data_IF_345656830361
#
_entry.id   IF_345656830361
#
_cell.length_a   1.000
_cell.length_b   1.000
_cell.length_c   1.000
_cell.angle_alpha   90.00
_cell.angle_beta   90.00
_cell.angle_gamma   90.00
#
_symmetry.space_group_name_H-M   'P 1'
#
loop_
_entity.id
_entity.type
_entity.pdbx_description
1 polymer ?
#
# COMPACT_ATOMS: atom_id res chain seq x y z
N UNK A 1 -3.29 5.64 -34.02
CA UNK A 1 -3.35 4.29 -32.79
C UNK A 1 -2.28 3.66 -32.26
N UNK A 2 -1.75 3.64 -31.47
CA UNK A 2 -0.18 3.33 -31.06
C UNK A 2 -0.72 1.73 -30.97
N UNK A 3 0.62 0.94 -31.93
CA UNK A 3 0.34 -0.70 -31.97
C UNK A 3 1.33 -0.44 -30.91
N UNK A 4 0.98 -1.64 -29.40
CA UNK A 4 2.31 -1.72 -28.95
C UNK A 4 2.83 -2.98 -29.39
N UNK A 5 2.21 -3.87 -29.76
CA UNK A 5 2.78 -5.24 -30.63
C UNK A 5 3.65 -5.21 -31.40
N UNK A 6 4.05 -3.82 -31.95
CA UNK A 6 5.32 -3.39 -32.68
C UNK A 6 6.93 -3.52 -31.62
N UNK A 7 6.19 -2.82 -30.31
CA UNK A 7 7.50 -3.06 -29.19
C UNK A 7 8.26 -4.07 -29.22
N UNK A 8 9.34 -4.18 -29.54
CA UNK A 8 10.11 -5.82 -29.45
C UNK A 8 10.13 -6.11 -27.88
N UNK A 9 10.08 -7.22 -27.19
CA UNK A 9 10.73 -8.00 -26.11
C UNK A 9 11.55 -7.33 -25.48
N UNK A 10 12.09 -6.57 -24.29
CA UNK A 10 13.22 -6.56 -23.70
C UNK A 10 14.00 -7.55 -23.59
N UNK A 11 13.62 -9.00 -23.48
CA UNK A 11 13.80 -9.82 -22.77
C UNK A 11 14.61 -11.05 -23.53
N UNK A 12 13.41 -11.06 -24.50
CA UNK A 12 13.19 -11.88 -25.70
C UNK A 12 14.40 -10.85 -26.73
N UNK A 13 15.20 -10.17 -27.02
CA UNK A 13 15.53 -9.24 -27.78
C UNK A 13 17.13 -9.35 -27.61
N UNK A 14 17.42 -9.98 -26.14
CA UNK A 14 18.95 -10.34 -25.77
C UNK A 14 19.20 -9.21 -25.04
N UNK A 15 18.79 -7.92 -25.03
CA UNK A 15 18.83 -6.95 -24.40
C UNK A 15 20.26 -6.82 -22.95
N UNK A 16 19.35 -7.71 -22.48
CA UNK A 16 20.16 -7.97 -21.12
C UNK A 16 21.12 -9.32 -20.98
N UNK A 17 21.37 -9.79 -21.92
CA UNK A 17 22.69 -11.12 -22.33
C UNK A 17 23.56 -10.88 -21.18
N UNK A 18 24.52 -9.45 -21.91
CA UNK A 18 25.69 -9.16 -21.41
C UNK A 18 25.47 -8.73 -19.56
N UNK A 19 24.26 -8.38 -18.98
CA UNK A 19 24.12 -8.00 -17.99
C UNK A 19 24.26 -9.53 -17.14
N UNK A 20 23.71 -10.20 -17.53
CA UNK A 20 23.88 -11.52 -16.90
C UNK A 20 24.76 -12.41 -16.93
N UNK A 21 25.68 -12.27 -18.16
CA UNK A 21 27.17 -12.69 -18.07
C UNK A 21 27.77 -12.16 -17.36
N UNK A 22 27.60 -10.71 -16.83
CA UNK A 22 28.90 -9.46 -16.39
C UNK A 22 28.70 -10.08 -14.66
N UNK A 23 27.52 -10.48 -14.18
CA UNK A 23 27.03 -10.17 -13.05
C UNK A 23 26.13 -10.93 -12.52
N UNK A 24 26.58 -11.61 -11.12
CA UNK A 24 25.86 -12.92 -10.39
C UNK A 24 25.28 -12.16 -9.09
N UNK A 25 24.13 -11.73 -9.60
CA UNK A 25 23.21 -10.91 -8.88
C UNK A 25 22.19 -11.74 -8.63
N UNK A 26 21.19 -11.63 -7.83
CA UNK A 26 19.08 -11.91 -7.81
C UNK A 26 18.87 -10.81 -8.32
N UNK A 27 18.44 -11.14 -9.59
CA UNK A 27 17.74 -10.12 -10.64
C UNK A 27 16.50 -9.92 -10.11
N UNK A 28 15.88 -8.90 -10.02
CA UNK A 28 14.31 -8.56 -10.10
C UNK A 28 14.54 -7.86 -11.47
N UNK A 29 12.81 -8.35 -12.02
CA UNK A 29 12.66 -7.93 -13.41
C UNK A 29 11.21 -6.91 -13.73
N UNK A 30 10.71 -6.21 -13.74
CA UNK A 30 9.50 -5.42 -13.91
C UNK A 30 9.06 -6.02 -15.30
N UNK A 31 7.76 -6.17 -15.61
CA UNK A 31 6.78 -7.37 -16.27
C UNK A 31 5.47 -6.79 -16.97
N UNK A 32 5.11 -6.49 -18.22
CA UNK A 32 4.31 -5.75 -18.20
C UNK A 32 3.26 -6.20 -19.44
N UNK A 33 2.32 -7.02 -18.57
CA UNK A 33 1.38 -7.92 -19.74
C UNK A 33 0.44 -6.97 -20.39
N UNK A 34 0.06 -6.09 -20.02
CA UNK A 34 -1.20 -5.00 -20.92
C UNK A 34 -0.62 -3.70 -20.09
N UNK A 35 -1.12 -2.49 -21.03
CA UNK A 35 -0.78 -0.98 -20.79
C UNK A 35 -2.10 -0.19 -20.60
N UNK A 36 -2.18 0.84 -19.64
CA UNK A 36 -3.31 1.41 -19.25
C UNK A 36 -4.13 0.80 -18.49
N UNK A 37 -5.05 1.97 -17.84
CA UNK A 37 -6.32 1.71 -17.06
C UNK A 37 -7.21 1.89 -17.20
N UNK A 38 -9.00 0.98 -17.39
CA UNK A 38 -10.01 1.92 -17.65
C UNK A 38 -10.57 2.55 -16.35
N UNK A 39 -9.98 2.46 -15.53
CA UNK A 39 -10.71 3.46 -14.48
C UNK A 39 -10.27 4.46 -14.43
N UNK A 40 -11.02 5.80 -13.86
CA UNK A 40 -10.82 6.94 -14.23
C UNK A 40 -10.98 8.02 -11.97
N UNK A 41 -9.55 7.07 -11.42
CA UNK A 41 -9.27 7.40 -9.83
C UNK A 41 -8.44 8.69 -10.29
N UNK A 42 -9.24 9.72 -9.82
CA UNK A 42 -8.58 11.23 -9.77
C UNK A 42 -7.10 11.23 -9.24
N UNK A 43 -6.85 10.54 -8.72
CA UNK A 43 -5.09 10.41 -7.53
C UNK A 43 -4.07 9.62 -8.79
N UNK A 44 -4.89 8.96 -9.32
CA UNK A 44 -3.81 7.92 -10.43
C UNK A 44 -3.66 8.11 -11.34
N UNK A 45 -1.98 8.14 -12.30
CA UNK A 45 -1.96 8.82 -13.68
C UNK A 45 -1.88 7.39 -14.43
N UNK A 46 -2.25 6.19 -13.93
CA UNK A 46 -2.68 4.89 -15.20
C UNK A 46 -3.65 5.14 -15.86
N UNK A 47 -4.95 6.22 -15.59
CA UNK A 47 -5.68 6.15 -16.39
C UNK A 47 -5.93 7.25 -17.04
N UNK A 48 -5.09 8.44 -16.74
CA UNK A 48 -5.01 10.02 -16.95
C UNK A 48 -4.38 10.05 -18.58
N UNK A 49 -3.24 9.36 -18.21
CA UNK A 49 -1.83 9.36 -19.04
C UNK A 49 -1.83 8.42 -20.68
N UNK A 50 -2.71 7.56 -20.20
CA UNK A 50 -2.71 6.43 -21.71
C UNK A 50 -4.32 6.55 -21.81
N UNK A 51 -4.88 7.18 -21.58
CA UNK A 51 -6.68 7.65 -22.14
C UNK A 51 -7.49 6.22 -22.14
N UNK A 52 -7.53 5.82 -20.86
CA UNK A 52 -8.32 4.35 -20.76
C UNK A 52 -8.19 3.22 -21.38
N UNK A 53 -7.79 3.53 -22.03
CA UNK A 53 -7.82 1.63 -23.34
C UNK A 53 -6.87 0.98 -22.27
N UNK A 54 -7.11 -0.49 -22.37
CA UNK A 54 -6.34 -1.57 -22.41
C UNK A 54 -5.62 -2.22 -23.84
N UNK A 55 -4.37 -2.04 -23.92
CA UNK A 55 -3.49 -2.69 -25.03
C UNK A 55 -2.90 -3.64 -24.47
N UNK A 56 -3.45 -4.49 -25.21
CA UNK A 56 -2.36 -5.90 -24.65
C UNK A 56 -1.15 -6.69 -25.57
N UNK A 57 -0.43 -7.19 -24.96
CA UNK A 57 0.44 -7.56 -25.53
C UNK A 57 0.12 -9.20 -26.14
N UNK A 58 0.67 -9.55 -27.30
CA UNK A 58 0.82 -10.66 -27.62
C UNK A 58 0.75 -12.46 -26.75
N UNK A 59 -0.09 -13.07 -26.29
CA UNK A 59 -0.17 -14.21 -25.23
C UNK A 59 1.27 -14.96 -25.83
N UNK A 60 1.52 -15.53 -27.25
CA UNK A 60 2.46 -16.23 -27.25
C UNK A 60 4.02 -15.96 -26.76
N UNK A 61 4.23 -14.26 -26.91
CA UNK A 61 5.14 -13.42 -26.72
C UNK A 61 5.52 -13.56 -24.94
N UNK A 62 4.11 -13.29 -24.55
CA UNK A 62 4.33 -13.59 -22.73
C UNK A 62 4.25 -14.82 -22.30
N UNK A 63 4.25 -16.03 -22.68
CA UNK A 63 4.65 -16.99 -22.77
C UNK A 63 6.24 -17.26 -22.70
N UNK A 64 6.75 -16.83 -23.70
CA UNK A 64 8.54 -17.24 -24.02
C UNK A 64 8.95 -15.86 -23.07
N UNK A 65 8.39 -15.01 -22.43
CA UNK A 65 8.84 -13.85 -21.54
C UNK A 65 9.18 -14.69 -19.91
N UNK A 66 7.95 -15.46 -19.98
CA UNK A 66 7.84 -16.69 -18.67
C UNK A 66 8.66 -18.08 -18.51
N UNK A 67 8.88 -18.15 -19.74
CA UNK A 67 10.50 -19.16 -19.55
C UNK A 67 11.33 -18.14 -19.50
N UNK A 68 11.70 -17.64 -20.30
CA UNK A 68 12.81 -16.77 -20.23
C UNK A 68 13.22 -16.29 -18.67
N UNK A 69 12.41 -15.75 -17.74
CA UNK A 69 12.41 -15.60 -16.24
C UNK A 69 12.71 -16.49 -15.67
N UNK A 70 12.46 -17.73 -15.97
CA UNK A 70 12.79 -19.50 -15.19
C UNK A 70 14.35 -19.81 -16.06
N UNK A 71 14.32 -19.64 -17.26
CA UNK A 71 15.75 -19.66 -17.74
C UNK A 71 16.92 -19.29 -17.13
N UNK A 72 16.94 -17.47 -16.78
CA UNK A 72 17.34 -16.80 -15.93
C UNK A 72 17.55 -16.81 -14.32
N UNK A 73 16.56 -17.62 -13.52
CA UNK A 73 16.89 -18.06 -12.62
C UNK A 73 16.21 -16.45 -11.69
N UNK A 74 14.98 -16.22 -12.57
CA UNK A 74 14.74 -14.57 -11.90
C UNK A 74 14.06 -14.95 -10.44
N UNK A 75 14.61 -13.84 -9.21
CA UNK A 75 14.33 -13.68 -8.19
C UNK A 75 12.74 -13.22 -7.91
N UNK A 76 12.81 -12.17 -9.06
CA UNK A 76 11.35 -11.46 -8.29
C UNK A 76 10.87 -10.88 -9.90
N UNK A 77 9.68 -11.01 -10.30
CA UNK A 77 9.42 -10.52 -11.48
C UNK A 77 8.02 -9.29 -10.73
N UNK A 78 7.90 -8.39 -10.65
CA UNK A 78 7.28 -6.98 -10.71
C UNK A 78 6.31 -6.94 -11.79
N UNK A 79 5.30 -7.69 -11.72
CA UNK A 79 3.88 -6.94 -12.82
C UNK A 79 3.87 -5.73 -12.47
N UNK A 80 4.34 -4.96 -13.55
CA UNK A 80 3.76 -3.63 -13.92
C UNK A 80 2.31 -3.18 -14.23
N UNK A 81 1.31 -3.95 -14.38
CA UNK A 81 0.17 -4.15 -14.60
C UNK A 81 -0.50 -3.31 -13.83
N UNK A 82 -1.42 -2.22 -14.38
CA UNK A 82 -2.64 -1.32 -13.50
C UNK A 82 -3.47 -2.05 -12.90
N UNK A 83 -3.98 -3.35 -13.37
CA UNK A 83 -4.93 -3.89 -13.08
C UNK A 83 -5.09 -5.81 -13.03
N UNK A 84 -3.89 -6.58 -12.83
CA UNK A 84 -3.62 -7.96 -13.05
C UNK A 84 -4.71 -8.51 -12.72
N UNK A 85 -5.29 -9.75 -13.34
CA UNK A 85 -6.34 -10.27 -13.40
C UNK A 85 -7.74 -9.74 -13.74
N UNK A 86 -7.88 -8.70 -14.59
CA UNK A 86 -8.87 -7.87 -15.31
C UNK A 86 -9.10 -8.81 -16.25
N UNK A 87 -7.94 -9.12 -16.92
CA UNK A 87 -8.50 -9.71 -18.47
C UNK A 87 -8.59 -11.86 -18.07
N UNK A 88 -9.11 -11.94 -18.94
CA UNK A 88 -9.87 -13.52 -18.77
C UNK A 88 -8.03 -14.37 -18.87
N UNK A 89 -7.00 -13.59 -19.85
CA UNK A 89 -6.11 -15.09 -20.19
C UNK A 89 -5.27 -14.79 -18.80
N UNK A 90 -5.21 -13.59 -17.66
CA UNK A 90 -4.12 -13.71 -16.69
C UNK A 90 -4.66 -14.90 -16.10
N UNK A 91 -5.66 -15.32 -16.14
CA UNK A 91 -5.55 -17.25 -15.50
C UNK A 91 -4.43 -17.95 -16.14
N UNK A 92 -4.47 -18.01 -17.30
CA UNK A 92 -3.54 -18.47 -17.63
C UNK A 92 -2.08 -18.17 -17.61
N UNK A 93 -1.70 -16.88 -17.91
CA UNK A 93 -0.42 -16.44 -16.96
C UNK A 93 0.01 -16.67 -16.05
N UNK A 94 -1.13 -17.22 -15.05
CA UNK A 94 -0.76 -17.35 -13.39
C UNK A 94 -0.67 -18.86 -13.53
N UNK A 95 -1.21 -19.32 -14.54
CA UNK A 95 -1.05 -21.40 -14.46
C UNK A 95 0.34 -21.33 -15.02
N UNK A 96 0.78 -20.44 -16.22
CA UNK A 96 2.33 -20.90 -16.92
C UNK A 96 3.07 -20.46 -16.20
N UNK A 97 2.95 -19.24 -15.58
CA UNK A 97 4.11 -18.64 -13.92
C UNK A 97 3.91 -20.08 -12.84
N UNK A 98 3.33 -20.53 -12.48
CA UNK A 98 2.92 -21.82 -11.49
C UNK A 98 3.75 -22.76 -11.86
N UNK A 99 3.53 -22.74 -13.32
CA UNK A 99 4.17 -24.75 -13.87
C UNK A 99 5.69 -24.36 -14.04
N UNK A 100 6.00 -22.82 -14.18
CA UNK A 100 7.80 -22.95 -14.63
C UNK A 100 8.11 -22.93 -12.95
N UNK A 101 7.34 -22.52 -12.36
CA UNK A 101 7.68 -22.47 -10.40
C UNK A 101 8.23 -23.62 -10.35
N UNK A 102 7.19 -24.64 -10.63
CA UNK A 102 7.42 -25.67 -10.29
C UNK A 102 8.28 -26.60 -10.98
N UNK A 103 8.51 -26.32 -12.19
CA UNK A 103 9.82 -27.22 -12.61
C UNK A 103 11.13 -26.19 -12.75
N UNK A 104 10.83 -25.46 -12.47
CA UNK A 104 12.60 -25.01 -12.60
C UNK A 104 12.85 -24.06 -11.52
N UNK A 105 12.18 -24.35 -10.77
CA UNK A 105 12.15 -23.42 -9.27
C UNK A 105 12.11 -21.73 -9.21
N UNK A 106 11.93 -21.21 -10.08
CA UNK A 106 11.98 -19.55 -10.93
C UNK A 106 10.61 -19.38 -11.75
N UNK A 107 10.13 -18.06 -11.58
CA UNK A 107 10.62 -16.83 -11.37
C UNK A 107 10.66 -17.39 -9.33
N UNK A 108 11.28 -16.68 -8.29
CA UNK A 108 11.59 -17.38 -7.34
C UNK A 108 10.06 -16.75 -6.52
N UNK A 109 9.44 -15.09 -6.89
CA UNK A 109 8.68 -14.48 -6.30
C UNK A 109 7.87 -13.92 -7.87
N UNK A 110 6.67 -13.68 -8.06
CA UNK A 110 5.82 -12.61 -8.42
C UNK A 110 5.15 -11.38 -7.79
N UNK A 111 4.93 -10.55 -7.93
CA UNK A 111 3.81 -9.54 -7.03
C UNK A 111 3.39 -8.75 -8.34
N UNK A 112 2.27 -8.01 -7.94
CA UNK A 112 1.34 -7.47 -8.76
C UNK A 112 0.53 -6.58 -8.26
N UNK A 113 0.36 -5.05 -9.25
CA UNK A 113 -1.31 -4.75 -8.45
C UNK A 113 -2.61 -5.24 -8.84
N UNK A 114 -3.54 -6.49 -8.49
CA UNK A 114 -4.20 -6.85 -8.70
C UNK A 114 -5.41 -5.88 -9.10
N UNK A 115 -6.50 -6.69 -9.58
CA UNK A 115 -7.55 -5.49 -10.39
C UNK A 115 -8.31 -5.05 -9.10
N UNK A 116 -8.62 -3.79 -9.23
CA UNK A 116 -9.48 -3.14 -7.81
C UNK A 116 -10.49 -3.18 -7.49
N UNK A 117 -11.37 -3.94 -8.59
CA UNK A 117 -12.54 -4.87 -7.91
C UNK A 117 -12.60 -5.88 -7.91
N UNK A 118 -11.80 -6.62 -6.91
CA UNK A 118 -11.34 -7.61 -6.38
C UNK A 118 -12.73 -8.89 -6.84
N UNK A 119 -12.60 -9.96 -7.74
CA UNK A 119 -13.71 -10.62 -7.40
C UNK A 119 -13.34 -12.33 -7.21
N UNK A 120 -13.88 -12.88 -7.68
CA UNK A 120 -13.67 -14.45 -7.12
C UNK A 120 -12.30 -14.67 -7.90
N UNK A 121 -12.42 -14.60 -9.33
CA UNK A 121 -11.45 -14.83 -10.60
C UNK A 121 -10.02 -14.15 -9.85
N UNK A 122 -9.82 -12.98 -8.88
CA UNK A 122 -8.76 -12.61 -8.10
C UNK A 122 -8.35 -13.80 -7.42
N UNK A 123 -9.39 -13.99 -6.51
CA UNK A 123 -9.53 -15.15 -5.67
C UNK A 123 -8.66 -16.23 -6.27
N UNK A 124 -9.09 -16.82 -7.33
CA UNK A 124 -8.80 -17.90 -7.87
C UNK A 124 -7.32 -17.96 -8.07
N UNK A 125 -6.81 -16.89 -8.77
CA UNK A 125 -5.59 -16.51 -9.49
C UNK A 125 -4.28 -16.13 -8.00
N UNK A 126 -4.71 -15.35 -7.32
CA UNK A 126 -4.40 -15.73 -6.64
C UNK A 126 -3.85 -17.16 -5.52
N UNK A 127 -4.80 -17.58 -5.49
CA UNK A 127 -4.68 -19.38 -4.63
C UNK A 127 -3.92 -19.91 -5.76
N UNK A 128 -3.36 -19.91 -7.01
CA UNK A 128 -2.25 -20.86 -7.99
C UNK A 128 -1.48 -19.90 -7.90
N UNK A 129 -1.03 -18.92 -7.14
CA UNK A 129 -0.05 -18.69 -6.70
C UNK A 129 0.68 -18.56 -5.71
N UNK A 130 -0.46 -19.19 -4.60
CA UNK A 130 -0.48 -19.55 -3.06
C UNK A 130 0.34 -20.84 -3.08
N UNK A 131 -0.71 -21.72 -4.17
CA UNK A 131 -0.08 -22.75 -4.02
C UNK A 131 1.57 -23.44 -4.27
N UNK A 132 2.19 -22.47 -5.30
CA UNK A 132 3.40 -22.97 -5.33
C UNK A 132 4.50 -21.69 -5.17
N UNK A 133 4.36 -20.81 -3.70
CA UNK A 133 4.49 -20.03 -3.12
C UNK A 133 5.24 -18.77 -3.77
N UNK A 134 4.87 -18.00 -5.03
CA UNK A 134 5.03 -17.17 -5.88
C UNK A 134 4.27 -15.89 -5.05
N UNK A 135 3.67 -16.06 -4.22
CA UNK A 135 3.17 -14.36 -3.83
C UNK A 135 3.31 -14.52 -2.17
N UNK A 136 3.40 -13.62 -1.50
CA UNK A 136 2.98 -13.41 0.38
C UNK A 136 1.43 -13.06 0.61
N UNK A 137 0.92 -12.25 -0.22
CA UNK A 137 -0.30 -11.61 0.01
C UNK A 137 -0.99 -11.32 -1.09
N UNK A 138 -2.31 -10.44 -0.76
CA UNK A 138 -3.23 -10.22 -2.29
C UNK A 138 -3.66 -8.63 -1.47
N UNK A 139 -3.30 -7.61 -2.62
CA UNK A 139 -3.99 -6.37 -1.91
C UNK A 139 -5.42 -6.39 -2.45
N UNK A 140 -6.71 -6.34 -1.67
CA UNK A 140 -7.71 -5.47 -1.57
C UNK A 140 -7.91 -4.01 -1.50
N UNK A 141 -7.40 -2.99 -2.25
CA UNK A 141 -7.42 -1.35 -1.92
C UNK A 141 -8.82 -0.90 -1.98
N UNK A 142 -9.21 -0.26 -1.09
CA UNK A 142 -9.97 0.71 -0.83
C UNK A 142 -10.38 1.62 -0.97
N UNK A 143 -9.19 2.31 -1.04
CA UNK A 143 -8.81 3.82 -0.98
C UNK A 143 -9.24 4.56 -0.15
N UNK A 144 -10.74 4.73 0.43
CA UNK A 144 -11.46 5.15 1.60
C UNK A 144 -12.72 4.56 1.65
N UNK A 145 -12.97 4.67 2.49
CA UNK A 145 -14.81 4.08 2.67
C UNK A 145 -15.91 4.93 2.80
N UNK A 146 -15.56 6.08 2.42
CA UNK A 146 -16.33 7.46 2.61
C UNK A 146 -16.91 7.03 1.29
N UNK A 147 -18.54 7.79 1.30
CA UNK A 147 -18.95 7.20 0.09
C UNK A 147 -18.52 8.87 -0.73
N UNK A 148 -19.19 9.81 -0.13
CA UNK A 148 -18.57 10.75 -0.44
C UNK A 148 -17.30 11.31 -0.93
N UNK A 149 -16.08 10.99 0.01
CA UNK A 149 -14.48 10.79 -0.88
C UNK A 149 -14.83 9.97 -2.25
N UNK A 150 -14.95 8.53 -2.33
CA UNK A 150 -15.51 7.82 -3.31
C UNK A 150 -15.76 8.73 -4.85
N UNK A 151 -17.13 9.67 -4.72
CA UNK A 151 -17.54 10.16 -5.84
C UNK A 151 -16.74 10.97 -6.17
N UNK A 152 -15.95 12.01 -5.19
CA UNK A 152 -14.99 12.88 -5.55
C UNK A 152 -13.45 12.29 -6.24
N UNK A 153 -13.14 11.57 -5.85
CA UNK A 153 -12.21 10.87 -6.49
C UNK A 153 -12.61 10.13 -7.68
N UNK A 154 -13.86 9.53 -7.95
CA UNK A 154 -13.95 9.13 -8.80
C UNK A 154 -13.50 7.62 -8.84
N UNK A 155 -13.82 6.97 -7.76
CA UNK A 155 -13.58 5.53 -7.34
C UNK A 155 -15.19 4.67 -7.33
N UNK A 156 -15.10 4.09 -7.48
CA UNK A 156 -16.41 2.78 -6.77
C UNK A 156 -15.46 1.60 -6.74
N UNK A 157 -16.04 1.11 -5.05
CA UNK A 157 -15.27 -0.16 -4.35
C UNK A 157 -16.31 -1.08 -4.70
N UNK A 158 -15.76 -2.20 -4.40
CA UNK A 158 -16.68 -3.38 -3.81
C UNK A 158 -17.56 -3.02 -2.88
N UNK A 159 -18.86 -3.46 -2.90
CA UNK A 159 -19.64 -3.30 -1.68
C UNK A 159 -19.42 -3.57 -0.37
N UNK A 160 -19.44 -3.60 1.06
CA UNK A 160 -18.46 -4.13 1.90
C UNK A 160 -18.64 -5.10 2.28
N UNK A 161 -20.11 -5.70 2.70
CA UNK A 161 -20.77 -7.33 2.32
C UNK A 161 -19.68 -8.59 1.36
N UNK A 162 -19.74 -7.79 0.21
CA UNK A 162 -18.67 -9.10 -0.71
C UNK A 162 -17.73 -8.61 0.00
N UNK A 163 -16.87 -7.50 0.34
CA UNK A 163 -15.55 -7.41 1.02
C UNK A 163 -15.47 -8.67 1.42
N UNK A 164 -16.41 -8.32 2.36
CA UNK A 164 -16.63 -9.30 3.73
C UNK A 164 -16.52 -10.98 3.45
N UNK A 165 -17.14 -11.08 2.88
CA UNK A 165 -17.42 -12.90 2.38
C UNK A 165 -15.76 -12.76 1.63
N UNK A 166 -14.95 -11.76 0.74
CA UNK A 166 -14.15 -12.53 0.39
C UNK A 166 -13.06 -12.38 0.89
N UNK A 167 -12.93 -12.01 2.63
CA UNK A 167 -11.73 -11.76 3.35
C UNK A 167 -12.07 -13.18 3.86
N UNK A 168 -12.55 -13.44 4.58
CA UNK A 168 -12.88 -14.73 4.95
C UNK A 168 -13.08 -16.18 4.02
N UNK A 169 -13.23 -15.70 2.84
CA UNK A 169 -12.44 -17.18 1.81
C UNK A 169 -10.96 -17.10 1.32
N UNK A 170 -9.96 -16.06 1.80
CA UNK A 170 -8.78 -15.12 2.17
C UNK A 170 -8.37 -16.37 3.50
N UNK A 171 -9.01 -15.93 4.43
CA UNK A 171 -8.53 -16.76 6.06
C UNK A 171 -8.81 -18.39 5.48
N UNK A 172 -9.73 -18.86 5.09
CA UNK A 172 -10.44 -20.12 5.15
C UNK A 172 -9.42 -20.62 4.24
N UNK A 173 -8.79 -20.26 3.46
CA UNK A 173 -7.70 -20.64 2.14
C UNK A 173 -6.19 -20.47 2.71
N UNK A 174 -6.00 -19.73 4.19
CA UNK A 174 -4.61 -19.43 4.97
C UNK A 174 -3.72 -18.93 3.63
N UNK A 175 -4.60 -17.39 3.02
CA UNK A 175 -3.90 -16.71 2.54
C UNK A 175 -4.16 -15.15 2.98
N UNK A 176 -2.57 -14.33 3.10
CA UNK A 176 -3.05 -12.94 3.61
C UNK A 176 -3.56 -12.06 2.61
N UNK A 177 -3.99 -11.26 3.16
CA UNK A 177 -4.59 -10.18 2.60
C UNK A 177 -4.44 -8.73 3.08
N UNK A 178 -4.19 -7.84 2.12
CA UNK A 178 -3.71 -6.22 2.96
C UNK A 178 -4.26 -5.40 2.12
N UNK A 179 -4.98 -4.35 2.92
CA UNK A 179 -6.06 -3.78 2.51
C UNK A 179 -5.01 -1.90 2.34
N UNK A 180 -5.02 -1.36 1.15
CA UNK A 180 -4.38 0.04 0.81
C UNK A 180 -5.30 1.33 0.80
N UNK A 181 -5.44 2.35 1.89
CA UNK A 181 -5.80 3.79 2.06
C UNK A 181 -4.98 4.62 1.60
N UNK A 182 -5.64 5.93 1.50
CA UNK A 182 -5.18 7.26 1.20
C UNK A 182 -5.87 8.45 2.11
N UNK A 183 -4.14 9.16 2.30
CA UNK A 183 -4.73 9.91 3.52
C UNK A 183 -4.43 11.15 3.39
N UNK A 184 -4.72 12.54 3.02
CA UNK A 184 -6.23 12.72 3.15
C UNK A 184 -6.88 12.87 1.77
N UNK A 185 -8.00 12.55 1.26
CA UNK A 185 -8.47 12.44 -0.28
C UNK A 185 -10.15 13.89 0.58
N UNK A 186 -10.14 14.33 -1.02
CA UNK A 186 -11.52 15.06 -1.15
C UNK A 186 -12.52 15.26 -0.43
N UNK A 187 -13.25 15.45 0.21
CA UNK A 187 -14.44 15.19 0.73
C UNK A 187 -14.46 13.85 2.26
N UNK A 188 -12.90 13.79 2.83
CA UNK A 188 -12.70 12.84 3.88
C UNK A 188 -12.67 13.69 4.90
N UNK A 189 -13.27 13.43 5.85
CA UNK A 189 -13.13 13.93 7.57
C UNK A 189 -12.57 13.26 8.29
N UNK A 190 -12.07 13.59 9.47
CA UNK A 190 -11.59 12.52 10.44
C UNK A 190 -12.23 11.74 11.35
N UNK A 191 -13.42 12.24 11.43
CA UNK A 191 -14.78 11.40 11.71
C UNK A 191 -14.80 10.44 11.06
N UNK A 192 -15.03 10.43 9.51
CA UNK A 192 -15.60 9.48 8.22
C UNK A 192 -14.40 8.72 7.70
N UNK A 193 -13.03 8.72 8.85
CA UNK A 193 -11.34 8.30 8.67
C UNK A 193 -12.11 7.40 9.32
N UNK A 194 -12.25 7.39 10.87
CA UNK A 194 -12.61 6.74 12.03
C UNK A 194 -13.23 5.79 11.90
N UNK A 195 -14.75 6.15 11.18
CA UNK A 195 -15.97 5.18 10.60
C UNK A 195 -15.45 4.46 9.45
N UNK A 196 -14.28 4.69 9.01
CA UNK A 196 -14.19 3.85 7.79
C UNK A 196 -12.62 2.92 8.23
N UNK A 197 -11.74 2.81 9.14
CA UNK A 197 -11.53 1.94 10.21
C UNK A 197 -12.12 1.13 10.40
N UNK A 198 -13.13 1.32 11.55
CA UNK A 198 -13.98 0.40 12.43
C UNK A 198 -14.58 -0.33 11.21
N UNK A 199 -15.56 -0.05 10.59
CA UNK A 199 -15.80 -0.75 8.80
C UNK A 199 -14.70 -1.80 8.60
N UNK A 200 -13.78 -0.84 8.23
CA UNK A 200 -12.53 -1.81 7.68
C UNK A 200 -12.12 -3.41 8.51
N UNK A 201 -12.07 -3.17 10.08
CA UNK A 201 -11.78 -4.27 10.98
C UNK A 201 -12.69 -5.31 11.12
N UNK A 202 -14.18 -4.67 11.39
CA UNK A 202 -15.14 -5.09 11.24
C UNK A 202 -15.51 -6.63 10.65
N UNK A 203 -14.67 -5.76 9.35
CA UNK A 203 -15.11 -7.00 8.34
C UNK A 203 -13.62 -8.06 8.12
N UNK A 204 -13.15 -8.15 9.20
CA UNK A 204 -12.27 -9.32 9.47
C UNK A 204 -11.14 -8.58 8.62
N UNK A 205 -10.73 -7.41 8.77
CA UNK A 205 -9.09 -6.91 7.56
C UNK A 205 -8.18 -6.91 8.91
N UNK A 206 -7.39 -7.96 9.61
CA UNK A 206 -6.34 -7.69 10.61
C UNK A 206 -5.34 -7.88 10.21
N UNK A 207 -4.86 -8.69 8.85
CA UNK A 207 -3.55 -9.13 8.25
C UNK A 207 -2.90 -7.91 8.08
N UNK A 208 -3.41 -7.01 7.69
CA UNK A 208 -2.38 -5.87 6.92
C UNK A 208 -3.45 -4.78 6.14
N UNK A 209 -2.44 -3.26 6.93
CA UNK A 209 -3.44 -2.02 5.83
C UNK A 209 -2.26 -1.26 6.05
N UNK A 210 -1.86 -1.01 4.68
CA UNK A 210 -1.28 0.44 4.00
C UNK A 210 -1.85 1.93 3.98
N UNK A 211 -1.21 2.63 4.53
CA UNK A 211 -1.99 4.18 4.21
C UNK A 211 -0.99 4.86 3.58
N UNK A 212 -1.19 5.41 2.31
CA UNK A 212 -0.41 6.29 1.78
C UNK A 212 -0.55 7.92 2.09
N UNK A 213 0.57 8.16 1.96
CA UNK A 213 0.43 9.60 1.47
C UNK A 213 -0.48 10.18 0.47
N UNK A 214 -1.40 11.06 0.13
CA UNK A 214 -2.07 11.51 -0.64
C UNK A 214 -1.19 12.38 -1.82
N UNK A 215 -0.54 11.97 -2.62
CA UNK A 215 0.43 12.49 -3.93
C UNK A 215 0.03 12.94 -4.33
N UNK A 216 0.44 14.25 -5.07
CA UNK A 216 0.04 14.64 -6.01
C UNK A 216 0.97 15.13 -7.39
N UNK A 217 0.69 13.57 -8.17
CA UNK A 217 0.57 13.40 -9.49
C UNK A 217 0.57 14.19 -10.60
N UNK A 218 1.30 14.85 -11.32
CA UNK A 218 1.71 16.06 -12.54
C UNK A 218 0.51 15.61 -13.12
N UNK A 219 0.30 14.72 -13.19
CA UNK A 219 -0.38 14.05 -14.78
C UNK A 219 -1.67 13.51 -14.35
N UNK A 220 -2.10 13.57 -13.19
CA UNK A 220 -3.65 12.87 -12.55
C UNK A 220 -4.60 13.84 -12.18
N UNK A 221 -5.74 13.91 -12.52
CA UNK A 221 -6.74 15.20 -11.94
C UNK A 221 -6.67 15.74 -10.70
N UNK A 222 -5.97 15.35 -9.60
CA UNK A 222 -5.89 15.52 -8.66
C UNK A 222 -4.52 16.57 -8.67
N UNK A 223 -3.97 16.61 -9.74
CA UNK A 223 -2.60 17.45 -10.27
C UNK A 223 -3.19 19.09 -10.99
N UNK A 224 -4.48 18.43 -11.08
CA UNK A 224 -5.30 19.62 -11.93
C UNK A 224 -5.58 20.99 -10.85
N UNK A 225 -5.41 22.00 -11.32
CA UNK A 225 -5.23 23.57 -10.79
C UNK A 225 -6.79 23.87 -9.82
N UNK A 226 -7.74 23.83 -11.15
CA UNK A 226 -9.43 23.76 -10.82
C UNK A 226 -9.51 22.65 -9.74
N UNK A 227 -9.19 21.44 -9.87
CA UNK A 227 -9.72 20.42 -9.22
C UNK A 227 -9.14 20.51 -7.76
N UNK A 228 -8.36 21.04 -7.77
CA UNK A 228 -7.19 21.65 -6.11
C UNK A 228 -7.83 22.69 -5.51
N UNK A 229 -8.16 23.64 -6.42
CA UNK A 229 -9.40 25.01 -6.17
C UNK A 229 -10.24 24.33 -5.78
N UNK A 230 -10.97 23.71 -6.28
CA UNK A 230 -12.86 23.11 -5.57
C UNK A 230 -12.59 22.46 -4.50
N UNK A 231 -11.29 21.93 -4.06
CA UNK A 231 -11.37 21.07 -2.62
C UNK A 231 -10.32 21.76 -1.93
N UNK A 232 -9.92 22.96 -2.13
CA UNK A 232 -9.11 23.65 -1.66
C UNK A 232 -7.97 22.51 -1.34
N UNK A 233 -7.19 21.70 -1.87
CA UNK A 233 -6.40 21.10 -1.54
C UNK A 233 -5.09 22.00 -1.47
N UNK A 234 -4.33 21.56 0.29
CA UNK A 234 -3.02 22.81 0.44
C UNK A 234 -1.87 20.95 0.50
N UNK A 235 -1.03 21.40 -0.01
CA UNK A 235 -0.13 20.66 -0.07
C UNK A 235 1.45 21.27 0.90
N UNK A 236 2.30 19.94 1.09
CA UNK A 236 3.78 20.43 1.50
C UNK A 236 4.71 19.40 0.83
N UNK A 237 5.65 20.01 0.22
CA UNK A 237 6.98 19.37 -0.57
C UNK A 237 7.27 18.57 0.79
N UNK A 238 7.67 17.15 0.35
CA UNK A 238 8.68 16.20 1.08
C UNK A 238 9.51 15.81 0.42
N UNK A 239 10.91 15.13 1.18
CA UNK A 239 11.74 14.45 0.38
C UNK A 239 11.39 13.37 -0.01
N UNK A 240 11.09 12.62 -1.37
CA UNK A 240 11.54 11.15 -1.09
C UNK A 240 12.38 10.20 -0.11
N UNK A 241 11.81 9.89 0.28
CA UNK A 241 13.15 8.33 0.83
C UNK A 241 11.61 6.76 0.56
N UNK A 242 12.80 5.92 0.30
CA UNK A 242 12.17 4.89 0.01
C UNK A 242 12.45 3.97 1.35
N UNK A 243 10.88 3.51 2.28
CA UNK A 243 11.02 2.48 3.37
C UNK A 243 12.23 1.40 3.24
N UNK A 244 12.36 1.04 4.57
CA UNK A 244 13.90 -0.26 4.02
C UNK A 244 14.99 0.27 3.12
N UNK A 245 15.02 1.76 2.82
CA UNK A 245 16.67 1.51 1.87
C UNK A 245 17.40 2.34 3.36
N UNK A 246 19.22 1.87 2.65
CA UNK A 246 20.26 2.53 3.34
C UNK A 246 20.00 4.24 3.58
N UNK A 247 20.25 5.08 4.45
CA UNK A 247 20.77 6.26 3.97
C UNK A 247 21.00 6.83 2.49
N UNK A 248 20.11 7.79 2.05
CA UNK A 248 20.54 8.81 0.88
C UNK A 248 22.16 8.88 1.28
N UNK A 249 23.31 8.98 0.32
CA UNK A 249 24.42 8.59 0.40
C UNK A 249 24.93 10.00 -0.62
N UNK A 250 23.78 10.47 -1.26
CA UNK A 250 23.68 11.47 -2.37
C UNK A 250 23.03 12.91 -1.78
N UNK A 251 23.44 14.36 -2.14
CA UNK A 251 23.48 15.21 -1.90
C UNK A 251 22.11 15.70 -2.49
N UNK A 252 21.70 14.79 -3.45
CA UNK A 252 20.53 14.95 -4.80
C UNK A 252 18.84 14.94 -4.05
N UNK A 253 18.45 15.58 -3.54
CA UNK A 253 16.70 15.46 -2.99
C UNK A 253 15.99 15.58 -3.95
N UNK A 254 15.10 14.74 -4.35
CA UNK A 254 13.86 14.64 -5.09
C UNK A 254 12.98 15.14 -4.28
N UNK A 255 11.81 15.92 -4.20
CA UNK A 255 10.92 15.70 -3.76
C UNK A 255 8.96 15.55 -4.44
N UNK A 256 8.35 15.48 -3.57
CA UNK A 256 6.91 14.88 -3.85
C UNK A 256 5.94 15.89 -3.38
N UNK A 257 5.02 16.19 -3.62
CA UNK A 257 3.89 17.13 -3.36
C UNK A 257 2.74 16.05 -2.70
N UNK A 258 2.84 16.46 -1.02
CA UNK A 258 1.60 15.40 -0.63
C UNK A 258 0.42 16.26 -0.17
N UNK A 259 -0.64 15.88 0.25
CA UNK A 259 -2.15 16.94 0.49
C UNK A 259 -1.56 16.51 1.94
N UNK A 260 -1.77 17.35 2.55
CA UNK A 260 -1.65 17.80 4.19
C UNK A 260 -3.29 18.93 4.83
N UNK A 261 -4.34 18.96 3.65
CA UNK A 261 -5.21 19.17 3.87
C UNK A 261 -6.24 19.55 2.63
N UNK A 262 -7.63 19.93 2.79
CA UNK A 262 -8.53 19.86 2.26
C UNK A 262 -9.56 20.73 2.50
N UNK A 263 -10.63 21.31 1.98
CA UNK A 263 -11.81 21.80 2.39
C UNK A 263 -12.81 20.92 3.08
N UNK A 264 -12.62 19.37 3.48
CA UNK A 264 -13.45 18.81 4.49
C UNK A 264 -12.75 18.27 5.61
N UNK A 265 -11.12 18.49 5.33
CA UNK A 265 -10.25 17.89 6.56
C UNK A 265 -8.70 18.94 6.54
N UNK A 266 -9.10 19.49 7.57
CA UNK A 266 -7.62 21.04 7.98
C UNK A 266 -6.57 19.70 8.14
N UNK A 267 -6.01 20.89 8.30
CA UNK A 267 -4.42 20.55 8.30
C UNK A 267 -4.29 19.92 9.77
N UNK A 268 -4.85 20.58 10.54
CA UNK A 268 -4.74 19.98 12.13
C UNK A 268 -5.17 18.75 12.15
N UNK A 269 -6.37 18.96 11.45
CA UNK A 269 -7.38 17.72 11.44
C UNK A 269 -6.36 16.05 10.68
N UNK A 270 -5.88 16.66 9.78
CA UNK A 270 -5.05 15.94 9.25
C UNK A 270 -4.15 15.10 9.87
N UNK A 271 -3.32 16.13 10.76
CA UNK A 271 -2.44 15.61 11.98
C UNK A 271 -2.94 14.69 12.73
N UNK A 272 -4.38 15.18 13.40
CA UNK A 272 -5.49 14.25 14.09
C UNK A 272 -4.99 12.81 13.64
N UNK A 273 -5.45 12.49 11.86
CA UNK A 273 -5.63 11.00 11.72
C UNK A 273 -4.32 10.62 11.24
N UNK A 274 -3.34 11.64 11.49
CA UNK A 274 -2.15 10.86 10.93
C UNK A 274 -1.55 9.96 12.13
N UNK A 275 -1.89 10.78 13.46
CA UNK A 275 -1.34 10.04 14.63
C UNK A 275 -2.29 9.07 14.95
N UNK A 276 -2.94 8.82 14.53
CA UNK A 276 -4.63 7.83 15.00
C UNK A 276 -3.68 6.72 14.14
N UNK A 277 -3.98 7.43 12.66
CA UNK A 277 -2.81 6.18 11.85
C UNK A 277 -1.76 5.44 12.13
N UNK A 278 -0.64 5.89 12.43
CA UNK A 278 0.47 5.25 13.00
C UNK A 278 0.17 4.22 13.98
N UNK A 279 -0.95 4.51 15.03
CA UNK A 279 -0.77 4.26 16.66
C UNK A 279 -1.74 2.77 16.11
N UNK A 280 -2.68 3.17 14.86
CA UNK A 280 -3.14 1.88 14.38
C UNK A 280 -2.45 0.78 13.65
N UNK A 281 -1.58 1.62 13.17
CA UNK A 281 -0.18 0.38 12.38
C UNK A 281 0.57 0.11 12.90
N UNK A 282 0.87 0.50 13.80
CA UNK A 282 1.63 -0.01 15.00
C UNK A 282 1.30 -1.04 16.06
N UNK A 283 0.13 -0.78 16.58
CA UNK A 283 -0.22 -1.20 17.80
C UNK A 283 -1.34 -2.39 17.18
N UNK A 284 -1.96 -2.17 16.41
CA UNK A 284 -3.08 -3.30 15.72
C UNK A 284 -2.41 -3.70 14.87
N UNK A 285 -1.77 -3.46 13.67
CA UNK A 285 -1.50 -4.26 12.25
C UNK A 285 0.32 -4.44 12.54
N UNK A 286 1.11 -3.98 13.71
CA UNK A 286 2.44 -4.81 13.68
C UNK A 286 2.01 -5.95 14.77
N UNK A 287 0.50 -5.77 15.61
CA UNK A 287 0.37 -7.01 16.33
C UNK A 287 0.69 -6.51 18.09
N UNK A 288 0.98 -5.82 18.27
CA UNK A 288 1.00 -5.65 19.82
C UNK A 288 -0.06 -5.44 20.64
N UNK A 289 -0.90 -5.09 20.09
CA UNK A 289 -2.25 -4.88 20.82
C UNK A 289 -3.23 -5.61 20.31
N UNK A 290 -3.07 -6.69 18.87
CA UNK A 290 -4.13 -7.31 18.35
C UNK A 290 -5.35 -7.67 18.84
N UNK A 291 -4.83 -8.20 19.16
CA UNK A 291 -5.91 -9.41 20.45
C UNK A 291 -6.76 -8.27 21.41
N UNK A 292 -6.14 -7.33 22.03
CA UNK A 292 -6.92 -6.71 22.61
C UNK A 292 -7.90 -5.96 21.89
N UNK A 293 -7.65 -5.02 20.86
CA UNK A 293 -8.53 -4.57 19.80
C UNK A 293 -9.57 -5.33 19.50
N UNK A 294 -9.33 -6.75 19.20
CA UNK A 294 -10.34 -7.61 19.06
C UNK A 294 -11.12 -7.82 19.76
N UNK A 295 -10.35 -8.12 21.09
CA UNK A 295 -11.56 -8.98 22.46
C UNK A 295 -12.50 -7.28 23.08
N UNK A 296 -11.70 -6.07 22.77
CA UNK A 296 -12.33 -5.31 23.03
C UNK A 296 -14.06 -5.04 22.46
N UNK A 297 -13.65 -5.06 21.13
CA UNK A 297 -14.25 -4.88 20.50
C UNK A 297 -15.44 -5.70 20.53
N UNK A 298 -15.65 -7.09 20.63
CA UNK A 298 -16.37 -8.29 20.53
C UNK A 298 -16.85 -8.51 22.13
N UNK A 299 -16.56 -8.54 23.03
CA UNK A 299 -16.54 -8.39 24.48
C UNK A 299 -17.39 -7.45 24.94
N UNK A 300 -17.17 -6.20 24.68
CA UNK A 300 -17.02 -5.14 25.55
C UNK A 300 -17.81 -4.16 24.52
N UNK A 301 -17.89 -4.25 23.01
CA UNK A 301 -18.67 -3.56 21.97
C UNK A 301 -17.74 -1.98 21.94
N UNK A 302 -16.55 -1.78 22.53
CA UNK A 302 -15.52 -0.67 22.38
C UNK A 302 -15.37 -1.00 20.97
N UNK A 303 -15.41 0.36 19.98
CA UNK A 303 -14.76 0.06 18.61
C UNK A 303 -13.34 0.64 18.72
N UNK A 304 -12.97 -0.08 17.72
CA UNK A 304 -11.56 0.00 17.47
C UNK A 304 -11.05 1.47 17.38
N UNK A 305 -11.70 2.26 16.69
CA UNK A 305 -11.26 4.00 17.09
C UNK A 305 -11.26 4.52 18.91
N UNK A 306 -12.27 3.90 19.33
CA UNK A 306 -12.66 4.74 20.25
C UNK A 306 -10.93 4.49 20.97
N UNK A 307 -11.02 3.12 20.94
CA UNK A 307 -9.58 2.09 21.73
C UNK A 307 -8.80 3.19 21.54
N UNK A 308 -7.89 3.12 20.05
CA UNK A 308 -6.72 4.04 19.58
C UNK A 308 -6.87 5.31 20.41
N UNK A 309 -8.59 6.05 19.95
CA UNK A 309 -8.06 7.55 20.65
C UNK A 309 -8.08 7.85 21.69
N UNK A 310 -8.36 6.76 23.19
CA UNK A 310 -7.99 6.48 24.19
C UNK A 310 -6.08 6.40 24.44
N UNK A 311 -5.77 5.48 23.67
CA UNK A 311 -4.41 5.71 23.93
C UNK A 311 -3.68 6.67 23.55
N UNK A 312 -4.07 7.61 22.12
CA UNK A 312 -3.36 9.26 22.51
C UNK A 312 -3.96 9.87 23.23
N UNK A 313 -5.45 9.69 23.67
CA UNK A 313 -5.72 10.92 24.94
C UNK A 313 -5.17 10.74 26.30
N UNK A 314 -4.80 9.24 26.51
CA UNK A 314 -4.07 8.88 27.39
C UNK A 314 -2.60 9.27 27.58
N UNK A 315 -1.67 9.39 26.59
CA UNK A 315 -0.14 10.09 26.09
C UNK A 315 -0.21 11.66 26.31
N UNK A 316 -1.70 12.62 25.53
CA UNK A 316 -1.77 13.77 25.58
C UNK A 316 -1.73 14.52 27.28
N UNK A 317 -2.40 13.21 27.96
CA UNK A 317 -2.92 13.92 29.36
C UNK A 317 -1.58 13.03 30.10
N UNK A 318 -0.51 12.10 30.24
CA UNK A 318 -0.14 12.10 30.92
C UNK A 318 1.78 12.16 30.12
N UNK A 319 2.25 13.28 30.47
CA UNK A 319 3.46 14.13 29.78
C UNK A 319 4.73 13.40 29.70
N UNK A 320 5.07 12.36 30.68
CA UNK A 320 5.78 11.55 31.16
C UNK A 320 6.04 10.17 30.57
N UNK A 321 4.51 9.49 29.90
CA UNK A 321 4.05 8.15 29.26
C UNK A 321 5.19 7.85 28.14
N UNK A 322 5.28 6.56 27.88
CA UNK A 322 5.78 6.40 26.66
C UNK A 322 5.26 6.76 25.72
N UNK A 323 4.16 6.70 25.54
CA UNK A 323 2.65 7.31 24.70
C UNK A 323 2.97 8.63 24.55
N UNK A 324 2.91 9.04 25.18
CA UNK A 324 3.40 10.81 25.20
C UNK A 324 4.71 10.99 23.99
N UNK A 325 5.54 10.22 25.07
CA UNK A 325 7.01 10.09 24.09
C UNK A 325 6.85 10.22 22.37
N UNK A 326 6.18 8.55 22.19
CA UNK A 326 5.75 8.70 20.69
C UNK A 326 5.50 9.59 20.20
N UNK A 327 3.81 10.13 20.85
CA UNK A 327 3.06 11.38 20.18
C UNK A 327 4.00 12.68 19.82
N UNK A 328 4.82 13.03 20.75
CA UNK A 328 5.77 14.16 20.39
C UNK A 328 6.60 13.26 19.01
N UNK A 329 7.41 12.54 18.90
CA UNK A 329 7.99 11.85 18.01
C UNK A 329 7.00 12.38 16.96
N UNK A 330 6.19 11.34 16.58
CA UNK A 330 4.76 11.84 15.58
C UNK A 330 4.74 13.41 14.90
N UNK A 331 4.53 13.88 16.01
CA UNK A 331 4.32 15.43 15.60
C UNK A 331 5.49 15.98 15.18
N UNK A 332 6.36 15.53 15.84
CA UNK A 332 8.15 16.08 15.49
C UNK A 332 7.87 16.26 13.78
N UNK A 333 7.70 14.77 13.44
CA UNK A 333 7.62 14.20 11.66
C UNK A 333 7.37 14.86 11.28
N UNK A 334 5.85 15.01 11.75
CA UNK A 334 4.42 15.80 11.13
C UNK A 334 5.10 17.52 10.69
N UNK A 335 5.64 18.27 11.42
CA UNK A 335 6.30 19.38 11.20
C UNK A 335 7.15 19.41 10.47
N UNK A 336 8.23 18.48 10.36
CA UNK A 336 9.32 18.13 9.44
C UNK A 336 8.49 18.06 7.82
N UNK A 337 7.46 17.32 7.52
CA UNK A 337 6.53 16.83 6.64
C UNK A 337 6.54 18.54 5.93
N UNK A 338 5.93 19.07 6.94
CA UNK A 338 5.29 20.65 6.87
C UNK A 338 6.68 21.72 6.52
N UNK A 339 7.88 21.38 6.65
CA UNK A 339 8.50 22.16 6.68
C UNK A 339 9.97 21.71 5.53
N UNK A 340 9.19 20.68 4.53
CA UNK A 340 9.98 20.55 3.66
C UNK A 340 11.42 19.57 3.59
N UNK A 341 11.20 18.96 5.40
CA UNK A 341 12.59 17.91 6.00
C UNK A 341 11.72 16.49 5.81
N UNK A 342 13.03 15.48 5.44
CA UNK A 342 12.30 14.27 5.49
C UNK A 342 12.14 13.48 7.30
N UNK A 343 11.03 13.00 6.96
CA UNK A 343 10.80 12.21 7.79
C UNK A 343 10.59 10.70 8.02
N UNK A 344 11.82 10.05 7.06
CA UNK A 344 12.26 8.94 7.53
C UNK A 344 12.98 8.93 8.94
N UNK A 345 12.83 7.98 9.68
CA UNK A 345 12.75 7.76 10.80
C UNK A 345 14.26 6.47 10.98
N UNK A 346 15.11 6.67 11.64
CA UNK A 346 16.50 6.00 12.02
C UNK A 346 16.58 5.48 13.54
N UNK A 347 16.12 4.35 13.77
CA UNK A 347 16.48 3.87 15.69
C UNK A 347 17.36 3.43 15.99
N UNK A 348 17.29 4.04 16.89
CA UNK A 348 18.63 3.34 17.97
C UNK A 348 18.99 2.05 17.51
N UNK A 349 20.49 0.92 17.35
CA UNK A 349 20.31 0.01 16.94
C UNK A 349 19.49 -0.95 15.96
N UNK A 350 18.93 -0.02 14.97
CA UNK A 350 18.84 -0.48 13.86
C UNK A 350 18.75 0.64 12.42
N UNK A 351 19.68 1.60 13.00
CA UNK A 351 20.10 3.00 12.09
C UNK A 351 20.68 3.05 10.88
N UNK A 352 20.74 1.38 10.44
CA UNK A 352 21.25 0.74 9.08
C UNK A 352 20.34 1.42 7.84
N UNK A 353 18.91 1.29 8.18
CA UNK A 353 17.92 1.59 7.26
C UNK A 353 16.93 2.74 7.83
N UNK A 354 15.97 2.90 6.49
CA UNK A 354 15.19 4.20 6.86
C UNK A 354 13.85 3.45 7.17
N UNK A 355 13.19 3.53 8.85
CA UNK A 355 12.12 3.08 9.05
C UNK A 355 10.72 3.67 8.68
N UNK A 356 9.33 3.45 8.44
CA UNK A 356 8.12 4.42 7.94
C UNK A 356 8.05 4.79 9.50
N UNK A 357 7.07 5.70 9.87
CA UNK A 357 6.84 5.95 11.21
C UNK A 357 5.79 5.00 11.74
N UNK A 358 5.48 3.87 11.68
CA UNK A 358 4.82 2.97 12.05
C UNK A 358 5.40 2.06 12.68
N UNK A 359 6.51 1.29 11.93
CA UNK A 359 7.41 0.75 12.35
C UNK A 359 8.49 1.18 13.41
N UNK A 360 8.77 1.85 12.94
CA UNK A 360 9.87 2.72 14.37
C UNK A 360 9.17 2.76 14.98
N UNK A 361 7.99 3.08 15.29
CA UNK A 361 7.26 3.22 16.93
C UNK A 361 7.35 1.98 17.83
N UNK A 362 6.97 0.53 16.53
CA UNK A 362 7.04 -0.88 16.61
C UNK A 362 8.44 -1.28 17.27
N UNK A 363 9.68 -0.63 16.90
CA UNK A 363 10.80 -1.02 17.35
C UNK A 363 10.95 -0.43 18.37
N UNK A 364 10.82 0.55 18.83
CA UNK A 364 11.10 1.34 20.25
C UNK A 364 9.71 0.61 21.45
N UNK A 365 8.67 0.56 20.91
CA UNK A 365 8.00 -0.27 21.51
C UNK A 365 8.23 -0.93 21.92
N UNK A 366 8.91 -2.21 21.38
CA UNK A 366 9.62 -3.23 21.88
C UNK A 366 10.85 -3.05 22.86
N UNK A 367 11.46 -2.24 22.63
CA UNK A 367 12.83 -2.17 23.56
C UNK A 367 12.16 -1.14 25.09
N UNK A 368 10.78 -0.58 24.79
CA UNK A 368 10.22 -0.43 25.95
C UNK A 368 9.10 -1.30 26.92
N UNK A 369 8.69 -2.70 25.99
CA UNK A 369 7.73 -2.98 26.78
C UNK A 369 7.00 -3.11 27.67
N UNK A 370 7.75 -3.54 29.11
CA UNK A 370 7.18 -4.05 30.22
C UNK A 370 6.46 -2.44 30.35
N UNK A 371 7.12 -1.06 29.90
CA UNK A 371 6.72 0.44 29.97
C UNK A 371 5.41 0.46 29.61
N UNK A 372 5.17 -0.13 28.29
CA UNK A 372 4.04 0.04 27.41
C UNK A 372 2.81 -0.64 27.81
N UNK A 373 3.04 -1.87 28.09
CA UNK A 373 2.21 -2.98 28.32
C UNK A 373 1.37 -2.32 30.19
N UNK A 374 2.69 -1.67 31.02
CA UNK A 374 2.02 -0.70 31.66
C UNK A 374 0.96 0.03 31.89
N UNK A 375 1.31 1.15 31.03
CA UNK A 375 0.49 2.17 30.52
C UNK A 375 -0.88 1.77 29.92
N UNK A 376 -1.08 0.28 28.73
CA UNK A 376 -1.82 0.24 28.42
C UNK A 376 -3.03 -0.53 29.06
N UNK A 377 -2.66 -1.13 30.29
CA UNK A 377 -3.27 -1.42 31.35
C UNK A 377 -4.05 -0.55 32.26
N UNK A 378 -3.47 0.41 32.45
CA UNK A 378 -4.09 1.69 33.42
C UNK A 378 -5.47 2.11 32.06
#
# INVERSE_FOLDING_TARGET
MRNYSLLPSPYLSGTFENLFKKYDYSWTLTWETNRGCPFKCTFCDWGSAIASKLEKFEEERLYKEIDYFSEKKIDLVFGADSNFGILKRDIKLAEKLAENKKKFGYPNRFTTCYTKNSTEKVFDLAKIFAEVGLHRGVSVSMQSLNTNTLKNIKRDNIKLDFFKSLQRKYVEADMVTYTELILPLPGETYESWKEGIDKLLDSSQHSGLIVYNANVMPNAELGDKNYQEKYKIKTAEIPLFQAHSDKPVDDILEYEPIIVGTDSMSTSQWKKAYKFTVFLQGFHYLGLLQAVFIILRHEYGITYSDFIESLVDYGEKNKQSFLNKELNIIEGLLNKMLSKKSYAQFVDGFEQIAWPPEEAMFLRTIENFDIFYDEVYK
#
